data_IF_820265278584
#
_entry.id   IF_820265278584
#
_cell.length_a   1.000
_cell.length_b   1.000
_cell.length_c   1.000
_cell.angle_alpha   90.00
_cell.angle_beta   90.00
_cell.angle_gamma   90.00
#
_symmetry.space_group_name_H-M   'P 1'
#
loop_
_entity.id
_entity.type
_entity.pdbx_description
1 polymer ?
#
# COMPACT_ATOMS: atom_id res chain seq x y z
N UNK A 1 -43.04 45.54 77.76
CA UNK A 1 -41.79 45.98 77.29
C UNK A 1 -41.08 44.23 76.98
N UNK A 2 -40.99 43.63 76.06
CA UNK A 2 -40.23 42.06 76.31
C UNK A 2 -38.84 42.49 75.63
N UNK A 3 -37.78 42.78 76.90
CA UNK A 3 -36.54 42.57 76.46
C UNK A 3 -35.94 40.71 75.48
N UNK A 4 -35.45 41.21 74.40
CA UNK A 4 -35.32 40.37 73.65
C UNK A 4 -34.00 39.80 74.13
N UNK A 5 -33.84 38.76 74.51
CA UNK A 5 -32.10 38.32 75.06
C UNK A 5 -30.82 38.36 73.52
N UNK A 6 -29.73 39.07 73.51
CA UNK A 6 -29.40 39.02 72.08
C UNK A 6 -28.19 37.97 72.63
N UNK A 7 -28.46 37.00 73.38
CA UNK A 7 -27.21 35.81 73.86
C UNK A 7 -28.02 34.50 73.13
N UNK A 8 -29.34 34.43 73.21
CA UNK A 8 -30.10 33.48 72.23
C UNK A 8 -29.79 33.51 70.85
N UNK A 9 -29.85 34.64 70.15
CA UNK A 9 -29.59 34.79 68.57
C UNK A 9 -28.36 34.01 68.24
N UNK A 10 -27.18 34.77 69.23
CA UNK A 10 -25.99 34.31 68.52
C UNK A 10 -25.58 32.83 68.69
N UNK A 11 -26.34 31.83 69.64
CA UNK A 11 -26.14 30.48 69.89
C UNK A 11 -26.94 29.91 68.79
N UNK A 12 -27.84 30.33 68.16
CA UNK A 12 -28.69 29.48 67.19
C UNK A 12 -28.22 29.81 66.04
N UNK A 13 -27.38 30.57 65.52
CA UNK A 13 -26.35 30.90 64.36
C UNK A 13 -25.31 30.37 64.41
N UNK A 14 -24.90 29.99 65.38
CA UNK A 14 -23.43 29.02 65.72
C UNK A 14 -23.63 27.44 65.11
N UNK A 15 -25.20 27.06 65.97
CA UNK A 15 -25.81 25.84 65.29
C UNK A 15 -26.16 25.52 64.13
N UNK A 16 -26.55 26.41 63.63
CA UNK A 16 -27.30 26.38 62.05
C UNK A 16 -25.95 26.19 61.28
N UNK A 17 -25.07 27.45 61.28
CA UNK A 17 -23.42 27.49 60.67
C UNK A 17 -22.64 26.09 60.92
N UNK A 18 -22.58 25.53 61.89
CA UNK A 18 -22.04 23.90 62.03
C UNK A 18 -22.47 22.99 61.40
N UNK A 19 -24.46 22.89 61.04
CA UNK A 19 -24.24 21.82 60.13
C UNK A 19 -24.03 22.01 58.91
N UNK A 20 -24.14 23.06 58.43
CA UNK A 20 -23.82 23.51 56.52
C UNK A 20 -22.48 22.74 56.11
N UNK A 21 -21.09 22.66 57.17
CA UNK A 21 -20.09 22.30 56.36
C UNK A 21 -19.80 20.68 56.47
N UNK A 22 -20.69 20.30 55.80
CA UNK A 22 -19.92 18.40 55.22
C UNK A 22 -18.33 18.73 54.52
N UNK A 23 -17.97 18.34 55.60
CA UNK A 23 -16.52 17.81 55.65
C UNK A 23 -16.01 17.42 54.34
N UNK A 24 -15.74 17.61 53.44
CA UNK A 24 -15.08 16.91 52.18
C UNK A 24 -14.12 15.51 52.55
N UNK A 25 -14.29 14.33 52.61
CA UNK A 25 -14.12 13.28 53.00
C UNK A 25 -12.86 13.52 52.00
N UNK A 26 -11.81 13.95 52.73
CA UNK A 26 -10.20 13.66 51.70
C UNK A 26 -10.14 12.29 51.51
N UNK A 27 -10.22 11.62 50.81
CA UNK A 27 -10.17 10.14 50.30
C UNK A 27 -8.87 9.91 50.76
N UNK A 28 -8.06 9.30 51.94
CA UNK A 28 -6.70 8.90 52.13
C UNK A 28 -6.55 8.50 50.71
N UNK A 29 -5.56 8.55 50.26
CA UNK A 29 -4.92 7.38 48.67
C UNK A 29 -4.44 6.43 49.46
N UNK A 30 -4.59 6.10 50.62
CA UNK A 30 -4.20 4.76 51.13
C UNK A 30 -5.51 3.58 51.13
N UNK A 31 -6.50 4.44 51.81
CA UNK A 31 -7.88 3.86 51.51
C UNK A 31 -8.02 3.89 50.04
N UNK A 32 -8.15 4.75 48.80
CA UNK A 32 -8.17 4.05 47.45
C UNK A 32 -7.64 3.52 47.23
N UNK A 33 -6.21 3.19 47.62
CA UNK A 33 -5.27 1.83 47.21
C UNK A 33 -5.88 0.65 47.70
N UNK A 34 -6.19 1.01 48.64
CA UNK A 34 -6.98 -0.47 49.68
C UNK A 34 -8.15 -0.62 49.12
N UNK A 35 -8.92 -0.26 48.28
CA UNK A 35 -10.74 -0.02 47.48
C UNK A 35 -10.02 -1.29 46.33
N UNK A 36 -8.88 -1.58 45.98
CA UNK A 36 -9.09 -2.60 44.89
C UNK A 36 -9.19 -1.66 43.71
N UNK A 37 -9.67 -0.79 43.68
CA UNK A 37 -9.89 0.42 42.31
C UNK A 37 -8.86 0.60 41.42
N UNK A 38 -7.42 0.68 42.22
CA UNK A 38 -6.58 0.65 41.34
C UNK A 38 -5.96 -0.53 40.31
N UNK A 39 -6.50 -1.31 40.82
CA UNK A 39 -6.09 -2.19 40.02
C UNK A 39 -7.10 -2.88 39.16
N UNK A 40 -8.34 -2.19 39.24
CA UNK A 40 -9.29 -2.61 37.88
C UNK A 40 -8.98 -1.65 36.81
N UNK A 41 -8.63 -0.37 37.22
CA UNK A 41 -8.55 0.86 36.46
C UNK A 41 -6.89 0.30 35.51
N UNK A 42 -5.77 -0.37 36.45
CA UNK A 42 -4.81 -0.86 35.52
C UNK A 42 -4.96 -2.25 34.69
N UNK A 43 -6.23 -3.28 35.13
CA UNK A 43 -5.73 -4.13 34.37
C UNK A 43 -7.10 -3.61 33.50
N UNK A 44 -7.99 -2.34 32.83
CA UNK A 44 -8.48 -2.31 32.32
C UNK A 44 -7.92 -1.49 30.95
N UNK A 45 -6.91 -0.68 31.46
CA UNK A 45 -5.63 0.08 30.87
C UNK A 45 -5.16 -1.00 29.99
N UNK A 46 -4.57 -2.06 30.50
CA UNK A 46 -3.82 -3.12 29.97
C UNK A 46 -4.52 -3.97 29.05
N UNK A 47 -5.69 -4.36 29.23
CA UNK A 47 -6.46 -4.53 28.09
C UNK A 47 -6.69 -3.97 26.96
N UNK A 48 -6.99 -2.83 27.63
CA UNK A 48 -6.98 -1.70 26.40
C UNK A 48 -5.59 -1.18 25.85
N UNK A 49 -4.61 -1.61 26.26
CA UNK A 49 -3.33 -1.38 25.38
C UNK A 49 -3.28 -2.70 24.19
N UNK A 50 -3.75 -3.85 25.05
CA UNK A 50 -3.61 -4.92 24.38
C UNK A 50 -4.36 -5.19 23.14
N UNK A 51 -5.57 -4.80 22.99
CA UNK A 51 -6.16 -4.64 22.47
C UNK A 51 -6.13 -3.42 20.75
N UNK A 52 -5.64 -2.29 21.68
CA UNK A 52 -4.94 -1.24 20.54
C UNK A 52 -3.76 -1.80 20.20
N UNK A 53 -2.93 -2.57 20.47
CA UNK A 53 -1.48 -3.05 20.07
C UNK A 53 -1.81 -3.90 19.22
N UNK A 54 -3.03 -5.17 19.20
CA UNK A 54 -3.08 -6.18 18.41
C UNK A 54 -4.22 -5.42 16.88
N UNK A 55 -5.54 -4.65 17.02
CA UNK A 55 -5.94 -4.44 16.11
C UNK A 55 -4.92 -3.33 15.68
N UNK A 56 -3.85 -2.67 16.02
CA UNK A 56 -2.89 -1.69 15.23
C UNK A 56 -1.73 -2.33 14.37
N UNK A 57 -1.51 -3.37 15.04
CA UNK A 57 -0.60 -4.35 14.18
C UNK A 57 -1.36 -5.12 12.88
N UNK A 58 -2.68 -5.34 13.67
CA UNK A 58 -3.57 -5.77 12.18
C UNK A 58 -3.75 -4.94 10.99
N UNK A 59 -4.07 -3.63 11.32
CA UNK A 59 -3.99 -2.87 10.59
C UNK A 59 -2.84 -2.43 10.20
N UNK A 60 -1.89 -2.70 10.16
CA UNK A 60 -0.37 -2.31 9.41
C UNK A 60 0.17 -3.27 8.49
N UNK A 61 -0.56 -4.62 8.96
CA UNK A 61 -0.59 -5.59 8.09
C UNK A 61 -1.55 -5.54 6.91
N UNK A 62 -2.69 -5.58 6.96
CA UNK A 62 -3.95 -4.98 6.06
C UNK A 62 -3.69 -4.01 5.44
N UNK A 63 -2.72 -3.15 5.33
CA UNK A 63 -2.32 -1.46 4.77
C UNK A 63 -1.19 -2.23 3.86
N UNK A 64 -0.08 -2.81 4.78
CA UNK A 64 1.11 -3.13 3.93
C UNK A 64 0.62 -4.10 2.97
N UNK A 65 0.02 -4.85 3.45
CA UNK A 65 -0.59 -6.52 2.35
C UNK A 65 -1.84 -5.98 1.57
N UNK A 66 -2.06 -4.75 1.41
CA UNK A 66 -3.10 -4.29 0.58
C UNK A 66 -2.41 -2.93 -0.48
N UNK A 67 -1.23 -2.01 0.01
CA UNK A 67 -0.62 -1.57 -0.74
C UNK A 67 0.28 -2.08 -1.63
N UNK A 68 0.09 -3.62 -1.78
CA UNK A 68 1.07 -4.57 -2.24
C UNK A 68 -0.09 -4.47 -4.20
N UNK A 69 -1.23 -3.97 -3.78
CA UNK A 69 -2.44 -4.64 -5.26
C UNK A 69 -2.80 -3.54 -5.24
N UNK A 70 -2.15 -2.52 -5.01
CA UNK A 70 -2.16 -1.16 -5.67
C UNK A 70 -1.33 -0.97 -6.84
N UNK A 71 -2.29 -0.40 -8.07
CA UNK A 71 -1.65 -0.25 -9.50
C UNK A 71 -0.20 0.91 -8.95
N UNK A 72 0.88 0.34 -9.34
CA UNK A 72 2.39 1.33 -9.77
C UNK A 72 2.14 1.75 -10.83
N UNK A 73 2.50 3.33 -10.79
CA UNK A 73 2.18 4.41 -11.75
C UNK A 73 3.51 3.67 -12.91
N UNK A 74 2.91 3.71 -14.16
CA UNK A 74 3.54 2.98 -15.32
C UNK A 74 4.46 4.58 -16.19
N UNK A 75 5.86 5.05 -15.72
CA UNK A 75 6.63 5.89 -16.10
C UNK A 75 6.71 5.26 -17.60
N UNK A 76 7.18 5.98 -18.15
CA UNK A 76 7.84 6.36 -19.65
C UNK A 76 9.14 7.35 -19.78
N UNK A 77 10.46 6.60 -19.89
CA UNK A 77 11.49 7.24 -20.10
C UNK A 77 12.14 6.88 -21.08
N UNK A 78 13.45 8.01 -21.19
CA UNK A 78 14.38 7.99 -22.19
C UNK A 78 16.00 7.29 -21.12
N UNK A 79 15.79 6.12 -21.72
CA UNK A 79 17.11 5.61 -21.01
C UNK A 79 18.53 6.11 -22.10
N UNK A 80 19.65 6.10 -21.20
CA UNK A 80 21.13 6.70 -22.39
C UNK A 80 22.34 6.31 -21.47
N UNK A 81 22.59 5.27 -22.11
CA UNK A 81 23.84 4.52 -21.46
C UNK A 81 24.96 5.57 -21.77
N UNK A 82 25.78 6.13 -21.28
CA UNK A 82 27.13 6.54 -22.23
C UNK A 82 27.52 6.00 -23.02
N UNK A 83 27.51 6.49 -24.70
CA UNK A 83 28.50 5.42 -25.45
C UNK A 83 27.41 4.84 -26.40
N UNK A 84 26.03 4.42 -26.09
CA UNK A 84 25.17 3.65 -26.42
C UNK A 84 23.72 4.85 -26.98
N UNK A 85 22.96 4.73 -28.09
CA UNK A 85 22.14 5.12 -28.43
C UNK A 85 20.97 5.22 -27.05
N UNK A 86 20.33 6.38 -26.92
CA UNK A 86 19.05 6.32 -25.91
C UNK A 86 18.01 5.42 -26.79
N UNK A 87 17.62 4.63 -25.83
CA UNK A 87 16.49 4.02 -25.86
C UNK A 87 15.06 4.11 -24.46
N UNK A 88 13.62 3.98 -25.45
CA UNK A 88 11.94 4.31 -24.74
C UNK A 88 12.41 3.42 -23.74
N UNK A 89 11.99 3.57 -22.40
CA UNK A 89 11.65 2.29 -21.61
C UNK A 89 10.80 2.72 -21.22
N UNK A 90 9.83 1.85 -20.87
CA UNK A 90 8.06 2.21 -20.46
C UNK A 90 7.90 0.63 -19.32
N UNK A 91 7.86 1.00 -18.12
CA UNK A 91 7.35 0.07 -17.00
C UNK A 91 7.18 0.85 -15.79
N UNK A 92 6.95 0.02 -14.64
CA UNK A 92 6.39 0.33 -12.94
C UNK A 92 7.97 0.12 -12.49
N UNK A 93 8.41 1.27 -11.79
CA UNK A 93 9.68 1.26 -10.73
C UNK A 93 9.01 0.54 -9.32
N UNK A 94 9.75 -0.50 -9.57
CA UNK A 94 9.53 -1.61 -8.53
C UNK A 94 10.27 -1.41 -7.27
N UNK A 95 11.58 -1.11 -7.24
CA UNK A 95 12.46 -1.18 -6.16
C UNK A 95 13.76 0.43 -6.32
N UNK A 96 14.09 1.27 -5.48
CA UNK A 96 15.19 1.83 -5.55
C UNK A 96 16.01 1.68 -4.47
N UNK A 97 17.13 1.60 -4.92
CA UNK A 97 18.19 0.81 -3.95
C UNK A 97 19.61 2.33 -4.51
N UNK A 98 20.57 2.26 -3.32
CA UNK A 98 21.64 3.00 -3.66
C UNK A 98 22.86 1.99 -3.53
N UNK A 99 23.70 2.15 -4.92
CA UNK A 99 25.20 0.76 -4.72
C UNK A 99 26.14 1.25 -4.89
N UNK A 100 27.14 0.96 -4.33
CA UNK A 100 28.67 1.33 -4.34
C UNK A 100 28.87 1.61 -5.97
N UNK A 101 29.09 2.83 -6.53
CA UNK A 101 29.66 2.54 -8.03
C UNK A 101 30.73 1.57 -8.53
N UNK A 102 31.44 1.11 -7.70
CA UNK A 102 32.72 0.27 -7.72
C UNK A 102 32.21 -1.25 -8.06
N UNK A 103 30.52 -1.71 -7.84
CA UNK A 103 29.77 -2.54 -8.37
C UNK A 103 29.53 -2.58 -9.37
N UNK A 104 29.02 -1.47 -10.03
CA UNK A 104 28.58 -0.96 -11.53
C UNK A 104 29.36 -0.97 -12.16
N UNK A 105 30.84 -1.29 -11.90
CA UNK A 105 31.91 -0.62 -12.56
C UNK A 105 32.32 -2.02 -13.26
N UNK A 106 32.24 -2.73 -11.84
CA UNK A 106 32.87 -4.29 -12.02
C UNK A 106 32.18 -5.07 -13.19
N UNK A 107 30.52 -4.54 -12.83
CA UNK A 107 29.36 -5.54 -13.55
C UNK A 107 29.58 -5.01 -15.31
N UNK A 108 30.79 -4.11 -15.54
CA UNK A 108 31.29 -3.42 -17.06
C UNK A 108 30.16 -2.36 -17.00
N UNK A 109 29.32 -1.51 -16.23
CA UNK A 109 28.78 -0.10 -16.82
C UNK A 109 29.99 0.83 -16.72
N UNK A 110 29.55 1.99 -17.85
CA UNK A 110 30.39 3.17 -18.34
C UNK A 110 31.02 4.03 -17.15
N UNK A 111 30.33 3.89 -15.80
CA UNK A 111 30.58 4.69 -14.53
C UNK A 111 32.30 4.54 -13.71
N UNK A 112 32.45 5.78 -13.43
CA UNK A 112 33.87 6.15 -12.70
C UNK A 112 33.75 6.16 -11.37
N UNK A 113 34.93 4.95 -10.32
CA UNK A 113 34.02 5.31 -8.94
C UNK A 113 35.23 6.09 -8.33
N UNK A 114 36.50 6.61 -9.09
CA UNK A 114 37.03 7.99 -8.53
C UNK A 114 35.93 9.51 -8.40
N UNK A 115 34.84 9.37 -9.19
CA UNK A 115 34.17 10.85 -9.21
C UNK A 115 32.95 10.29 -8.36
N UNK A 116 32.47 9.34 -7.94
CA UNK A 116 31.17 9.15 -7.32
C UNK A 116 31.34 7.99 -6.37
N UNK A 117 31.12 7.94 -5.26
CA UNK A 117 31.45 6.53 -4.33
C UNK A 117 30.27 5.73 -4.12
N UNK A 118 28.62 6.46 -4.48
CA UNK A 118 27.64 5.81 -4.61
C UNK A 118 26.49 6.37 -5.66
N UNK A 119 26.11 5.24 -6.62
CA UNK A 119 25.15 5.87 -7.67
C UNK A 119 23.84 5.05 -7.20
N UNK A 120 22.79 5.86 -7.73
CA UNK A 120 21.21 5.15 -7.45
C UNK A 120 21.52 4.31 -8.45
N UNK A 121 20.00 3.13 -7.89
CA UNK A 121 19.44 2.28 -9.29
C UNK A 121 18.26 2.22 -8.40
N UNK A 122 17.78 1.68 -9.83
CA UNK A 122 16.05 1.56 -10.02
C UNK A 122 15.74 0.21 -10.82
N UNK A 123 15.60 -0.86 -10.39
CA UNK A 123 14.41 -1.65 -10.64
C UNK A 123 13.48 -1.47 -11.36
N UNK A 124 13.20 -1.69 -13.05
CA UNK A 124 11.89 -1.16 -13.62
C UNK A 124 11.48 -3.06 -13.99
N UNK A 125 10.22 -2.55 -13.94
CA UNK A 125 9.26 -3.71 -14.40
C UNK A 125 8.90 -3.50 -15.77
N UNK A 126 9.84 -3.66 -16.64
CA UNK A 126 9.39 -3.34 -17.82
C UNK A 126 8.12 -4.30 -19.08
N UNK A 127 8.40 -5.19 -18.54
CA UNK A 127 7.37 -6.36 -19.05
C UNK A 127 8.06 -6.90 -20.22
N UNK A 128 6.90 -6.90 -20.95
CA UNK A 128 7.25 -7.55 -22.68
C UNK A 128 7.99 -8.11 -22.93
N UNK A 129 8.23 -9.43 -22.45
CA UNK A 129 9.10 -10.51 -22.11
C UNK A 129 9.13 -10.82 -22.93
N UNK A 130 8.36 -11.81 -24.03
CA UNK A 130 8.48 -11.84 -25.51
C UNK A 130 8.82 -10.41 -26.66
N UNK A 131 8.70 -9.58 -26.36
CA UNK A 131 9.87 -8.67 -27.01
C UNK A 131 11.00 -8.55 -26.34
N UNK A 132 11.46 -8.09 -24.97
CA UNK A 132 11.99 -7.67 -24.74
C UNK A 132 13.40 -8.53 -23.56
N UNK A 133 12.90 -9.50 -23.64
CA UNK A 133 13.38 -11.10 -23.10
C UNK A 133 13.55 -11.19 -21.49
N UNK A 134 13.00 -10.43 -20.99
CA UNK A 134 12.90 -10.07 -19.52
C UNK A 134 11.73 -9.33 -18.95
N UNK A 135 11.17 -9.44 -17.94
CA UNK A 135 10.68 -8.60 -17.22
C UNK A 135 10.91 -7.73 -16.50
N UNK A 136 12.42 -7.31 -16.18
CA UNK A 136 12.47 -6.55 -14.89
C UNK A 136 14.08 -6.53 -15.56
N UNK A 137 14.35 -5.03 -15.92
CA UNK A 137 15.49 -4.20 -15.73
C UNK A 137 16.03 -3.80 -14.85
N UNK A 138 17.30 -3.45 -14.32
CA UNK A 138 17.99 -2.28 -13.68
C UNK A 138 18.51 -1.54 -14.79
N UNK A 139 18.22 -0.21 -14.02
CA UNK A 139 18.83 0.82 -14.44
C UNK A 139 19.15 1.96 -13.88
N UNK A 140 20.13 2.88 -14.01
CA UNK A 140 20.71 3.76 -13.25
C UNK A 140 19.94 4.95 -13.19
N UNK A 141 19.42 5.81 -11.99
CA UNK A 141 18.91 6.49 -12.26
C UNK A 141 19.09 7.66 -12.78
N UNK A 142 20.71 8.26 -12.92
CA UNK A 142 21.18 9.33 -13.62
C UNK A 142 21.17 9.66 -15.10
N UNK A 143 20.89 7.80 -15.38
CA UNK A 143 20.82 8.12 -16.93
C UNK A 143 19.18 8.04 -17.29
N UNK A 144 18.39 8.54 -16.83
CA UNK A 144 16.98 8.27 -17.11
C UNK A 144 16.85 9.81 -17.35
N UNK A 145 16.30 10.39 -18.87
CA UNK A 145 15.91 11.44 -18.84
C UNK A 145 14.34 11.43 -19.48
N UNK A 146 13.95 12.52 -19.58
CA UNK A 146 12.49 12.61 -20.08
C UNK A 146 11.17 11.92 -19.56
N UNK A 147 11.53 12.08 -18.36
CA UNK A 147 10.55 11.06 -17.20
C UNK A 147 9.13 11.65 -17.63
N UNK A 148 7.99 10.74 -17.78
CA UNK A 148 6.92 10.81 -18.23
C UNK A 148 6.04 9.92 -17.40
N UNK A 149 4.42 10.21 -17.02
CA UNK A 149 3.33 9.20 -16.95
C UNK A 149 2.29 9.24 -17.59
N UNK A 150 2.47 8.53 -18.88
CA UNK A 150 1.35 9.00 -19.51
C UNK A 150 0.20 8.13 -19.05
N UNK A 151 -1.49 8.75 -19.16
CA UNK A 151 -3.11 8.30 -19.02
C UNK A 151 -3.24 7.26 -20.20
N UNK A 152 -2.69 7.31 -21.34
CA UNK A 152 -2.93 6.50 -22.10
C UNK A 152 -2.43 5.61 -22.44
N UNK A 153 -1.16 4.96 -21.52
CA UNK A 153 -0.44 3.92 -21.32
C UNK A 153 -1.47 2.45 -20.71
N UNK A 154 -1.56 1.82 -21.60
CA UNK A 154 -2.51 0.51 -21.36
C UNK A 154 -1.62 -0.68 -20.45
N UNK A 155 -1.81 -0.62 -19.53
CA UNK A 155 -1.36 -2.73 -18.76
C UNK A 155 -1.95 -3.59 -19.15
N UNK A 156 -1.94 -4.33 -20.00
CA UNK A 156 -2.33 -5.95 -20.05
C UNK A 156 -1.59 -7.16 -18.87
N UNK A 157 -2.11 -7.32 -17.79
CA UNK A 157 -2.02 -8.32 -17.30
C UNK A 157 -2.18 -9.84 -18.17
N UNK A 158 -1.29 -10.58 -18.35
CA UNK A 158 -1.10 -11.66 -19.65
C UNK A 158 -0.70 -13.00 -18.03
N UNK A 159 -1.71 -13.89 -18.59
CA UNK A 159 -1.72 -14.90 -17.54
C UNK A 159 -0.59 -15.41 -17.81
N UNK A 160 0.55 -15.29 -18.97
CA UNK A 160 1.43 -15.76 -19.17
C UNK A 160 2.10 -14.87 -19.64
N UNK A 161 3.39 -14.70 -19.45
CA UNK A 161 4.47 -14.08 -20.25
C UNK A 161 4.58 -12.75 -19.56
N UNK A 162 3.61 -12.17 -18.23
CA UNK A 162 4.04 -11.13 -17.60
C UNK A 162 2.74 -9.97 -18.39
N UNK A 163 3.53 -8.87 -17.31
CA UNK A 163 2.61 -7.70 -18.27
C UNK A 163 3.18 -7.29 -19.47
N UNK A 164 2.15 -6.71 -20.04
CA UNK A 164 2.26 -5.85 -21.25
C UNK A 164 2.02 -4.19 -21.34
N UNK A 165 3.29 -3.38 -21.68
CA UNK A 165 2.81 -1.72 -21.35
C UNK A 165 2.62 -1.72 -22.75
N UNK A 166 2.03 -0.82 -23.29
CA UNK A 166 2.03 0.11 -24.39
C UNK A 166 0.36 0.99 -24.57
N UNK A 167 0.57 1.41 -25.78
CA UNK A 167 -0.30 1.87 -26.26
C UNK A 167 -1.08 0.93 -27.43
N UNK A 168 -2.51 1.16 -27.41
CA UNK A 168 -3.76 0.97 -28.10
C UNK A 168 -3.76 1.29 -29.50
N UNK A 169 -2.86 0.95 -30.41
CA UNK A 169 -3.06 1.86 -32.00
C UNK A 169 -4.22 1.55 -32.39
N UNK A 170 -4.45 0.08 -32.82
CA UNK A 170 -5.70 -0.21 -33.77
C UNK A 170 -6.48 -1.72 -32.85
N UNK A 171 -8.12 -2.04 -33.51
CA UNK A 171 -7.86 -3.62 -32.87
C UNK A 171 -8.40 -4.01 -34.30
N UNK A 172 -8.21 -5.45 -34.42
CA UNK A 172 -8.79 -6.38 -35.55
C UNK A 172 -9.19 -7.29 -35.14
N UNK A 173 -10.14 -7.17 -35.78
CA UNK A 173 -11.27 -8.88 -36.07
C UNK A 173 -11.00 -9.34 -37.27
N UNK A 174 -10.66 -11.15 -37.02
CA UNK A 174 -10.39 -11.66 -38.52
C UNK A 174 -10.04 -11.08 -39.56
N UNK A 175 -8.43 -10.01 -39.47
CA UNK A 175 -7.92 -9.38 -39.81
C UNK A 175 -8.15 -8.10 -40.30
N UNK A 176 -9.62 -7.67 -40.12
CA UNK A 176 -10.09 -6.67 -40.65
C UNK A 176 -9.76 -5.56 -39.19
N UNK A 177 -9.70 -4.58 -39.44
CA UNK A 177 -9.74 -3.16 -38.72
C UNK A 177 -11.32 -2.81 -38.16
N UNK A 178 -11.29 -2.87 -37.09
CA UNK A 178 -12.81 -2.37 -36.68
C UNK A 178 -12.70 -0.98 -35.82
N UNK A 179 -11.59 -1.13 -35.46
CA UNK A 179 -10.89 0.63 -34.66
C UNK A 179 -9.88 1.03 -34.55
N UNK A 180 -9.43 2.00 -34.46
CA UNK A 180 -8.04 2.66 -34.43
C UNK A 180 -8.54 4.14 -33.53
N UNK A 181 -6.97 4.69 -33.27
CA UNK A 181 -7.01 5.61 -32.12
C UNK A 181 -7.71 5.67 -30.90
N UNK A 182 -8.59 6.84 -30.42
CA UNK A 182 -9.20 7.10 -29.25
C UNK A 182 -10.14 6.49 -29.13
N UNK A 183 -10.79 5.44 -30.15
CA UNK A 183 -12.24 4.69 -30.55
C UNK A 183 -11.40 2.98 -29.90
N UNK A 184 -9.95 2.65 -30.15
CA UNK A 184 -9.37 1.41 -30.18
C UNK A 184 -9.54 0.87 -28.33
N UNK A 185 -9.47 1.87 -27.65
CA UNK A 185 -9.60 1.47 -26.28
C UNK A 185 -11.12 0.75 -25.86
N UNK A 186 -12.24 1.45 -26.46
CA UNK A 186 -13.49 1.29 -25.91
C UNK A 186 -14.24 -0.12 -27.16
N UNK A 187 -13.42 -0.59 -28.16
CA UNK A 187 -13.42 -1.37 -28.79
C UNK A 187 -13.09 -3.20 -28.40
N UNK A 188 -11.66 -2.68 -27.69
CA UNK A 188 -10.89 -3.53 -27.31
C UNK A 188 -11.55 -4.03 -25.89
N UNK A 189 -12.01 -3.54 -24.53
CA UNK A 189 -12.90 -3.88 -23.57
C UNK A 189 -13.99 -4.89 -24.19
N UNK A 190 -15.03 -5.21 -24.52
CA UNK A 190 -15.67 -6.13 -24.84
C UNK A 190 -14.88 -7.42 -25.65
N UNK A 191 -14.06 -7.21 -25.94
CA UNK A 191 -13.05 -8.55 -26.29
C UNK A 191 -12.20 -8.89 -25.44
N UNK A 192 -11.87 -8.22 -24.20
CA UNK A 192 -11.35 -8.46 -23.32
C UNK A 192 -11.79 -9.53 -22.58
N UNK A 193 -13.55 -8.87 -22.46
CA UNK A 193 -14.57 -9.62 -21.55
C UNK A 193 -14.72 -11.09 -22.34
N UNK A 194 -14.85 -11.30 -23.85
CA UNK A 194 -15.05 -12.17 -24.06
C UNK A 194 -13.94 -13.65 -24.09
N UNK A 195 -13.29 -12.57 -24.22
CA UNK A 195 -11.30 -13.73 -23.78
C UNK A 195 -11.22 -14.59 -22.35
N UNK A 196 -11.87 -13.81 -21.48
CA UNK A 196 -12.06 -13.66 -20.02
C UNK A 196 -12.89 -15.01 -20.21
N UNK A 197 -14.30 -14.70 -20.79
CA UNK A 197 -15.49 -15.50 -20.86
C UNK A 197 -14.93 -16.76 -21.23
N UNK A 198 -14.61 -16.83 -22.37
CA UNK A 198 -14.02 -18.85 -22.91
C UNK A 198 -12.48 -18.72 -22.27
N UNK A 199 -11.97 -17.97 -21.77
CA UNK A 199 -10.88 -18.78 -20.82
C UNK A 199 -11.81 -19.70 -19.88
N UNK A 200 -12.24 -19.03 -18.81
CA UNK A 200 -13.11 -19.76 -17.92
C UNK A 200 -13.50 -20.35 -18.18
N UNK A 201 -14.33 -20.91 -19.29
CA UNK A 201 -15.42 -22.44 -20.05
C UNK A 201 -14.23 -23.14 -20.43
N UNK A 202 -13.13 -22.56 -20.90
CA UNK A 202 -12.19 -23.58 -21.10
C UNK A 202 -11.36 -24.05 -19.83
N UNK A 203 -10.83 -23.21 -18.77
CA UNK A 203 -10.31 -23.99 -17.22
C UNK A 203 -11.35 -24.69 -17.05
N UNK A 204 -12.46 -24.33 -16.59
CA UNK A 204 -13.71 -25.20 -16.48
C UNK A 204 -14.15 -26.93 -17.16
N UNK A 205 -13.66 -26.82 -18.40
CA UNK A 205 -13.62 -28.28 -18.98
C UNK A 205 -12.20 -28.95 -18.81
N UNK A 206 -10.59 -28.13 -18.67
CA UNK A 206 -9.96 -29.12 -18.27
C UNK A 206 -9.78 -29.19 -16.99
N UNK A 207 -10.46 -28.43 -15.52
CA UNK A 207 -10.25 -28.91 -14.29
C UNK A 207 -11.49 -30.09 -14.11
N UNK A 208 -12.24 -29.65 -14.52
CA UNK A 208 -13.69 -30.15 -14.58
C UNK A 208 -13.68 -32.07 -15.71
N UNK A 209 -14.35 -31.75 -16.52
CA UNK A 209 -14.64 -32.91 -17.33
C UNK A 209 -13.22 -34.06 -17.72
N UNK A 210 -11.98 -33.23 -18.05
CA UNK A 210 -10.59 -33.87 -18.26
C UNK A 210 -9.65 -34.52 -17.02
N UNK A 211 -10.02 -33.66 -16.33
CA UNK A 211 -9.32 -34.03 -14.43
C UNK A 211 -10.16 -35.20 -14.16
N UNK A 212 -11.31 -35.30 -14.29
CA UNK A 212 -12.16 -36.60 -14.04
C UNK A 212 -11.73 -37.77 -14.39
N UNK A 213 -11.90 -37.41 -15.56
CA UNK A 213 -11.70 -39.13 -16.88
C UNK A 213 -9.92 -39.29 -16.25
N UNK A 214 -9.13 -38.30 -16.74
CA UNK A 214 -7.44 -38.88 -15.98
C UNK A 214 -7.45 -39.36 -14.76
N UNK A 215 -8.36 -38.68 -14.22
CA UNK A 215 -8.25 -39.44 -12.54
C UNK A 215 -9.00 -41.18 -12.54
N UNK A 216 -9.67 -40.95 -13.17
CA UNK A 216 -10.20 -42.83 -13.43
C UNK A 216 -9.29 -43.58 -14.59
N UNK A 217 -8.31 -43.41 -14.87
CA UNK A 217 -7.42 -43.72 -15.78
C UNK A 217 -6.25 -44.41 -15.22
N UNK A 218 -5.88 -43.61 -13.80
CA UNK A 218 -4.84 -43.66 -13.02
C UNK A 218 -5.23 -44.85 -11.63
#
# INVERSE_FOLDING_TARGET
>A
GRRIDPSASAQEIRVTLSRGIKTVKQGNFTTWFKSGTPWIWMNGGAVAIAVIMTLGLLAMIAVRGLSHFWPADVVEAEYTIPGQPAITLIGEVTTREQVPTERLHSAGLPVDPEQTEFMDRELLKVGNRDLNGADFRWIVADWLTDERYPEDIVVVERREWGNFYGYVQQVKQDGEVIAEGDQAWQALQPAVDRALEIYSDIHALETGAIGKINSQLE
#
